data_IF_628948633445
#
_entry.id   IF_628948633445
#
_cell.length_a   1.000
_cell.length_b   1.000
_cell.length_c   1.000
_cell.angle_alpha   90.00
_cell.angle_beta   90.00
_cell.angle_gamma   90.00
#
_symmetry.space_group_name_H-M   'P 1'
#
loop_
_entity.id
_entity.type
_entity.pdbx_description
1 polymer ?
#
# COMPACT_ATOMS: atom_id res chain seq x y z
N UNK A 1 -27.02 55.68 -19.66
CA UNK A 1 -26.57 53.97 -20.05
C UNK A 1 -25.44 53.17 -20.31
N UNK A 2 -25.02 52.48 -19.35
CA UNK A 2 -24.68 51.60 -19.13
C UNK A 2 -24.31 51.25 -17.78
N UNK A 3 -24.71 50.02 -17.09
CA UNK A 3 -24.15 49.47 -15.82
C UNK A 3 -23.21 48.33 -15.91
N UNK A 4 -21.81 48.73 -15.75
CA UNK A 4 -20.72 47.60 -16.38
C UNK A 4 -21.18 46.43 -14.25
N UNK A 5 -21.58 45.57 -14.84
CA UNK A 5 -21.92 44.75 -13.80
C UNK A 5 -20.39 43.96 -13.62
N UNK A 6 -19.81 43.80 -12.60
CA UNK A 6 -18.45 43.31 -12.04
C UNK A 6 -19.19 41.96 -11.78
N UNK A 7 -18.74 40.83 -12.28
CA UNK A 7 -19.40 39.90 -11.84
C UNK A 7 -17.87 38.85 -11.54
N UNK A 8 -17.77 38.91 -9.65
CA UNK A 8 -16.62 38.67 -9.08
C UNK A 8 -17.34 37.09 -9.21
N UNK A 9 -16.56 36.26 -10.33
CA UNK A 9 -15.75 35.18 -10.30
C UNK A 9 -15.86 34.61 -8.85
N UNK A 10 -16.49 33.71 -8.33
CA UNK A 10 -15.74 33.07 -6.96
C UNK A 10 -15.07 31.50 -7.57
N UNK A 11 -14.19 31.73 -7.43
CA UNK A 11 -13.43 30.53 -7.61
C UNK A 11 -13.35 29.41 -6.30
N UNK A 12 -14.83 28.76 -6.43
CA UNK A 12 -14.96 27.41 -5.21
C UNK A 12 -13.90 27.13 -5.16
N UNK A 13 -12.72 26.77 -5.34
CA UNK A 13 -11.59 25.89 -4.90
C UNK A 13 -12.41 24.64 -4.08
N UNK A 14 -13.29 23.64 -4.81
CA UNK A 14 -13.71 22.31 -4.05
C UNK A 14 -12.13 21.72 -2.75
N UNK A 15 -12.19 22.07 -1.62
CA UNK A 15 -11.36 21.73 -0.64
C UNK A 15 -12.32 20.54 -0.29
N UNK A 16 -11.50 18.87 -0.91
CA UNK A 16 -12.14 17.96 -0.97
C UNK A 16 -12.09 17.75 0.73
N UNK A 17 -13.94 17.66 1.32
CA UNK A 17 -13.63 17.35 2.21
C UNK A 17 -13.23 15.89 2.44
N UNK A 18 -12.47 16.08 3.72
CA UNK A 18 -11.50 14.82 3.34
C UNK A 18 -13.11 13.41 4.38
N UNK A 19 -13.76 12.54 3.42
CA UNK A 19 -14.70 12.15 3.64
C UNK A 19 -14.18 10.58 3.64
N UNK A 20 -14.13 9.65 4.59
CA UNK A 20 -14.17 8.31 4.06
C UNK A 20 -14.29 7.69 2.80
N UNK A 21 -13.97 7.30 1.88
CA UNK A 21 -14.56 6.44 0.56
C UNK A 21 -14.65 4.81 0.74
N UNK A 22 -15.86 4.33 0.21
CA UNK A 22 -16.10 3.15 -0.63
C UNK A 22 -15.30 2.94 -1.11
N UNK A 23 -13.89 1.83 -1.54
CA UNK A 23 -13.67 1.45 -2.42
C UNK A 23 -13.87 0.28 -2.58
N UNK A 24 -14.62 -0.36 -1.85
CA UNK A 24 -15.35 -1.76 -2.65
C UNK A 24 -15.52 -2.04 -4.01
N UNK A 25 -14.81 -3.39 -4.91
CA UNK A 25 -14.98 -3.26 -5.78
C UNK A 25 -14.29 -2.60 -6.85
N UNK A 26 -13.57 -1.57 -6.24
CA UNK A 26 -12.72 -0.58 -7.24
C UNK A 26 -10.99 -0.33 -6.82
N UNK A 27 -10.12 -0.46 -7.87
CA UNK A 27 -8.62 -0.18 -7.36
C UNK A 27 -8.09 0.89 -7.88
N UNK A 28 -6.69 1.26 -7.21
CA UNK A 28 -6.33 2.16 -8.23
C UNK A 28 -5.82 1.78 -9.46
N UNK A 29 -5.48 2.58 -10.23
CA UNK A 29 -4.86 2.61 -11.56
C UNK A 29 -3.84 3.27 -11.70
N UNK A 30 -2.55 3.08 -11.86
CA UNK A 30 -1.06 3.68 -12.51
C UNK A 30 -1.27 2.93 -13.75
N UNK A 31 -1.29 3.86 -14.92
CA UNK A 31 -1.32 3.64 -15.99
C UNK A 31 -0.41 3.32 -16.48
N UNK A 32 1.16 4.24 -16.18
CA UNK A 32 2.39 4.26 -17.04
C UNK A 32 3.24 4.77 -15.86
N UNK A 33 4.18 4.65 -16.09
CA UNK A 33 5.79 4.81 -15.60
C UNK A 33 6.10 6.40 -15.29
N UNK A 34 5.93 6.81 -14.21
CA UNK A 34 6.47 8.38 -13.75
C UNK A 34 6.93 7.99 -12.25
N UNK A 35 7.89 9.22 -12.00
CA UNK A 35 8.01 9.43 -10.25
C UNK A 35 7.08 10.61 -9.79
N UNK A 36 5.53 10.54 -10.30
CA UNK A 36 4.60 11.49 -9.62
C UNK A 36 3.59 11.52 -9.40
N UNK A 37 3.06 10.01 -10.21
CA UNK A 37 1.88 9.56 -9.70
C UNK A 37 1.88 8.15 -8.59
N UNK A 38 1.09 9.04 -7.38
CA UNK A 38 0.88 8.20 -6.31
C UNK A 38 -0.33 8.18 -5.68
N UNK A 39 -0.41 7.62 -4.63
CA UNK A 39 -1.51 7.82 -3.88
C UNK A 39 -1.37 7.88 -2.11
N UNK A 40 -1.52 8.71 -1.26
CA UNK A 40 -1.01 9.19 0.01
C UNK A 40 -2.51 8.72 1.13
N UNK A 41 -2.33 7.03 1.60
CA UNK A 41 -3.22 6.90 2.22
C UNK A 41 -3.32 7.38 4.26
N UNK A 42 -4.63 8.00 4.58
CA UNK A 42 -3.75 8.38 5.89
C UNK A 42 -4.88 7.40 6.98
N UNK A 43 -3.58 6.84 7.72
CA UNK A 43 -4.20 6.00 8.71
C UNK A 43 -4.21 7.00 9.97
N UNK A 44 -5.33 6.76 11.19
CA UNK A 44 -5.24 7.30 12.32
C UNK A 44 -4.40 6.31 13.34
N UNK A 45 -3.06 6.22 13.04
CA UNK A 45 -1.91 5.58 13.80
C UNK A 45 -2.18 6.70 14.95
N UNK A 46 -2.17 5.92 16.49
CA UNK A 46 -2.35 6.49 17.89
C UNK A 46 -1.11 6.12 18.34
N UNK A 47 -0.61 4.96 18.76
CA UNK A 47 0.29 4.15 19.39
C UNK A 47 1.68 3.66 18.46
N UNK A 48 3.12 3.14 18.55
CA UNK A 48 4.34 2.81 17.59
C UNK A 48 3.22 1.15 17.36
N UNK A 49 3.61 0.71 16.10
CA UNK A 49 3.09 -0.68 15.81
C UNK A 49 4.16 -1.49 16.35
N UNK A 50 3.50 -2.64 17.20
CA UNK A 50 4.55 -3.47 17.58
C UNK A 50 3.95 -4.89 16.97
N UNK A 51 3.43 -5.02 16.11
CA UNK A 51 3.15 -5.96 14.85
C UNK A 51 2.46 -5.12 13.55
N UNK A 52 2.07 -5.85 12.47
CA UNK A 52 1.27 -5.25 11.79
C UNK A 52 0.63 -6.59 10.92
N UNK A 53 -0.34 -6.30 9.93
CA UNK A 53 -0.75 -7.48 8.60
C UNK A 53 -1.39 -6.01 7.68
N UNK A 54 -0.36 -5.95 6.61
CA UNK A 54 -1.20 -5.58 5.54
C UNK A 54 -1.37 -6.39 4.33
N UNK A 55 -2.58 -6.48 3.50
CA UNK A 55 -3.11 -7.35 2.88
C UNK A 55 -3.51 -6.60 1.58
N UNK A 56 -3.64 -6.81 0.85
CA UNK A 56 -3.76 -5.63 -0.98
C UNK A 56 -3.85 -6.92 -1.45
N UNK A 57 -4.73 -6.53 -3.28
CA UNK A 57 -4.34 -6.90 -4.43
C UNK A 57 -3.72 -6.12 -5.49
N UNK A 58 -2.19 -6.56 -6.01
CA UNK A 58 -1.87 -5.92 -6.82
C UNK A 58 -2.13 -6.90 -8.51
N UNK A 59 -2.04 -6.04 -9.57
CA UNK A 59 -1.47 -6.76 -10.85
C UNK A 59 -1.03 -5.77 -11.62
N UNK A 60 0.40 -6.51 -12.44
CA UNK A 60 0.93 -5.89 -12.73
C UNK A 60 1.94 -6.30 -13.70
N UNK A 61 2.46 -5.78 -15.13
CA UNK A 61 3.46 -6.70 -15.99
C UNK A 61 4.85 -6.73 -15.53
N UNK A 62 4.85 -5.69 -14.78
CA UNK A 62 6.30 -5.01 -14.57
C UNK A 62 6.95 -6.15 -14.02
N UNK A 63 6.52 -7.39 -13.59
CA UNK A 63 7.61 -8.33 -12.50
C UNK A 63 8.76 -8.76 -13.60
N UNK A 64 8.49 -9.04 -14.79
CA UNK A 64 9.40 -10.14 -15.86
C UNK A 64 10.33 -8.75 -16.24
N UNK A 65 10.15 -7.72 -15.94
CA UNK A 65 11.06 -6.45 -16.38
C UNK A 65 11.60 -5.70 -15.69
N UNK A 66 11.16 -5.12 -14.38
CA UNK A 66 11.85 -4.73 -13.99
C UNK A 66 11.74 -4.66 -12.25
N UNK A 67 11.96 -4.21 -11.17
CA UNK A 67 11.64 -4.16 -9.94
C UNK A 67 10.69 -2.77 -9.24
N UNK A 68 9.43 -2.94 -8.68
CA UNK A 68 8.75 -1.74 -8.03
C UNK A 68 8.48 -2.26 -6.58
N UNK A 69 8.10 -0.89 -5.99
CA UNK A 69 7.44 -0.79 -5.09
C UNK A 69 5.71 -0.81 -5.27
N UNK A 70 5.35 -1.72 -4.22
CA UNK A 70 3.81 -2.37 -3.69
C UNK A 70 3.24 -1.70 -2.90
N UNK A 71 3.84 -0.87 -1.31
CA UNK A 71 3.18 -0.63 -0.26
C UNK A 71 4.28 0.16 0.16
N UNK A 72 4.33 1.21 0.23
CA UNK A 72 5.80 2.25 1.06
C UNK A 72 5.52 2.82 2.22
N UNK A 73 5.89 2.53 3.45
CA UNK A 73 5.63 3.88 4.63
C UNK A 73 7.01 3.83 5.00
N UNK A 74 6.75 4.84 5.35
CA UNK A 74 7.85 5.78 5.70
C UNK A 74 7.91 6.73 6.99
N UNK A 75 8.64 6.90 7.69
CA UNK A 75 8.74 7.47 9.07
C UNK A 75 9.57 9.07 8.38
N UNK A 76 9.44 9.55 9.31
CA UNK A 76 10.87 11.17 9.30
C UNK A 76 11.93 10.71 9.56
N UNK A 77 12.04 9.36 10.62
CA UNK A 77 13.41 9.06 10.69
C UNK A 77 14.04 7.33 9.54
N UNK A 78 13.06 7.04 8.91
CA UNK A 78 13.05 5.79 8.40
C UNK A 78 12.48 5.65 6.95
N UNK A 79 12.88 5.96 5.90
CA UNK A 79 12.24 5.99 5.00
C UNK A 79 11.43 4.21 4.45
N UNK A 80 12.45 3.51 4.53
CA UNK A 80 12.11 2.11 4.31
C UNK A 80 11.34 1.69 5.80
N UNK A 81 10.64 2.22 6.45
CA UNK A 81 9.69 1.33 7.31
C UNK A 81 9.11 0.83 7.81
N UNK A 82 8.34 0.36 6.55
CA UNK A 82 7.68 -0.85 6.09
C UNK A 82 7.60 -0.73 4.55
N UNK A 83 8.30 -1.73 3.78
CA UNK A 83 8.49 -1.59 2.35
C UNK A 83 8.21 -3.02 1.66
N UNK A 84 6.82 -3.08 1.41
CA UNK A 84 6.39 -4.26 0.45
C UNK A 84 6.81 -4.06 -1.10
N UNK A 85 7.91 -4.87 -1.62
CA UNK A 85 8.55 -4.64 -3.09
C UNK A 85 8.75 -5.49 -3.83
N UNK A 86 8.30 -5.60 -4.80
CA UNK A 86 8.91 -6.71 -6.06
C UNK A 86 10.16 -6.67 -6.38
N UNK A 87 11.38 -7.66 -6.36
CA UNK A 87 12.28 -7.63 -6.75
C UNK A 87 12.60 -8.56 -8.26
N UNK A 88 13.23 -7.97 -9.00
CA UNK A 88 12.91 -8.73 -10.26
C UNK A 88 13.75 -10.09 -10.06
N UNK A 89 13.62 -11.01 -9.99
CA UNK A 89 14.83 -12.39 -9.92
C UNK A 89 14.75 -13.27 -8.74
N UNK A 90 14.58 -12.36 -8.22
CA UNK A 90 14.52 -12.38 -6.24
C UNK A 90 13.18 -13.11 -6.24
N UNK A 91 12.23 -12.35 -6.02
CA UNK A 91 10.11 -12.53 -5.89
C UNK A 91 10.13 -11.54 -4.81
N UNK A 92 9.05 -11.72 -4.17
CA UNK A 92 8.69 -10.31 -2.89
C UNK A 92 9.45 -9.80 -1.95
N UNK A 93 10.05 -8.81 -1.47
CA UNK A 93 11.04 -8.17 -0.58
C UNK A 93 10.04 -7.18 0.72
N UNK A 94 10.30 -7.92 1.83
CA UNK A 94 9.73 -7.30 2.75
C UNK A 94 10.72 -6.54 3.89
N UNK A 95 10.55 -5.31 3.62
CA UNK A 95 11.81 -4.71 4.44
C UNK A 95 11.02 -3.87 5.82
N UNK A 96 11.54 -3.88 6.79
CA UNK A 96 11.02 -3.45 8.52
C UNK A 96 11.88 -2.57 8.90
N UNK A 97 11.71 -1.53 9.17
CA UNK A 97 13.01 -0.53 10.12
C UNK A 97 14.09 -0.58 9.14
N UNK A 98 14.50 -0.65 7.92
CA UNK A 98 15.86 -0.65 6.83
C UNK A 98 16.21 -2.12 6.60
N UNK A 99 16.02 -2.92 7.46
CA UNK A 99 16.30 -4.45 7.16
C UNK A 99 15.27 -5.40 6.36
N UNK A 100 15.66 -6.28 5.24
CA UNK A 100 15.26 -6.83 4.45
C UNK A 100 15.37 -8.06 4.55
N UNK A 101 14.18 -8.94 4.48
CA UNK A 101 13.74 -10.11 4.04
C UNK A 101 13.23 -11.01 2.39
N UNK A 102 13.87 -11.84 1.85
CA UNK A 102 13.51 -12.11 0.39
C UNK A 102 12.16 -13.67 0.65
N UNK A 103 11.26 -13.26 0.38
CA UNK A 103 10.58 -14.21 -0.54
C UNK A 103 10.72 -14.99 -1.38
N UNK A 104 10.89 -16.23 -1.61
CA UNK A 104 11.40 -16.33 -3.09
C UNK A 104 9.75 -17.45 -3.57
N UNK A 105 9.67 -16.47 -4.81
CA UNK A 105 7.86 -16.58 -5.21
C UNK A 105 8.24 -17.62 -6.13
N UNK A 106 7.58 -18.63 -6.86
CA UNK A 106 7.54 -19.09 -7.84
C UNK A 106 6.48 -18.95 -8.88
N UNK A 107 5.51 -18.13 -8.71
CA UNK A 107 4.13 -17.71 -9.14
C UNK A 107 4.01 -17.07 -10.07
N UNK A 108 3.65 -16.95 -11.02
CA UNK A 108 3.08 -16.69 -12.10
C UNK A 108 3.18 -15.25 -11.82
N UNK A 109 3.77 -14.30 -12.30
CA UNK A 109 3.54 -12.74 -12.38
C UNK A 109 2.56 -11.89 -13.21
N UNK A 110 1.97 -12.72 -14.33
CA UNK A 110 0.78 -11.94 -15.09
C UNK A 110 -0.55 -12.37 -14.74
N UNK A 111 -1.09 -12.86 -13.56
CA UNK A 111 -2.61 -12.59 -12.69
C UNK A 111 -2.50 -11.58 -12.03
N UNK A 112 -3.53 -11.16 -11.45
CA UNK A 112 -4.21 -10.24 -10.22
C UNK A 112 -3.43 -11.50 -9.24
N UNK A 113 -2.64 -11.05 -7.65
CA UNK A 113 -2.71 -11.28 -6.97
C UNK A 113 -2.74 -10.74 -5.48
N UNK A 114 -3.33 -11.42 -4.63
CA UNK A 114 -3.50 -11.24 -3.27
C UNK A 114 -2.64 -11.50 -2.84
N UNK A 115 -2.28 -10.60 -1.65
CA UNK A 115 -0.71 -11.18 -0.69
C UNK A 115 -1.36 -10.20 0.52
N UNK A 116 -0.91 -10.89 1.52
CA UNK A 116 -1.08 -10.64 2.77
C UNK A 116 0.46 -11.05 3.59
N UNK A 117 1.16 -9.39 4.15
CA UNK A 117 2.21 -9.50 4.56
C UNK A 117 2.09 -9.33 6.32
N UNK A 118 2.70 -10.08 7.37
CA UNK A 118 3.05 -9.47 8.69
C UNK A 118 4.09 -9.52 9.19
N UNK A 119 4.32 -8.96 10.47
CA UNK A 119 5.68 -9.15 11.50
C UNK A 119 4.80 -8.67 12.75
N UNK A 120 5.69 -9.26 13.81
CA UNK A 120 5.59 -9.11 14.92
C UNK A 120 6.96 -8.61 15.55
N UNK A 121 7.38 -7.97 16.61
CA UNK A 121 8.29 -7.56 17.00
C UNK A 121 8.89 -8.67 17.82
N UNK A 122 8.41 -9.28 18.62
CA UNK A 122 8.22 -9.96 19.97
C UNK A 122 8.84 -11.18 19.67
N UNK A 123 8.26 -11.46 18.43
CA UNK A 123 9.38 -12.93 17.56
C UNK A 123 9.92 -12.81 16.66
N UNK A 124 10.11 -11.59 15.88
CA UNK A 124 10.83 -11.25 15.04
C UNK A 124 10.41 -11.98 13.62
N UNK A 125 9.24 -13.03 13.42
CA UNK A 125 8.04 -13.44 12.19
C UNK A 125 8.20 -12.89 11.74
N UNK A 126 8.43 -12.88 10.23
CA UNK A 126 7.26 -12.12 8.98
C UNK A 126 6.88 -13.43 8.11
N UNK A 127 5.68 -12.91 7.83
CA UNK A 127 5.08 -13.89 7.39
C UNK A 127 4.67 -13.07 5.63
N UNK A 128 4.65 -13.80 5.18
CA UNK A 128 3.85 -13.70 3.59
C UNK A 128 2.90 -14.90 2.84
N UNK A 129 1.73 -14.31 2.88
CA UNK A 129 0.55 -14.90 2.09
C UNK A 129 0.39 -14.59 0.79
N UNK A 130 0.14 -15.53 -0.34
CA UNK A 130 0.00 -15.55 -1.78
C UNK A 130 -1.43 -16.17 -1.87
N UNK A 131 -2.11 -15.63 -2.23
CA UNK A 131 -3.51 -15.85 -2.68
C UNK A 131 -3.79 -16.99 -1.83
N UNK A 132 -3.92 -16.63 -0.51
CA UNK A 132 -4.59 -17.57 0.40
C UNK A 132 -3.71 -18.64 1.27
N UNK A 133 -2.53 -18.59 0.53
CA UNK A 133 -1.57 -19.92 0.84
C UNK A 133 -0.44 -19.59 1.20
N UNK A 134 0.25 -19.98 2.69
CA UNK A 134 1.66 -19.17 3.18
C UNK A 134 3.03 -19.26 2.42
N UNK A 135 4.11 -18.81 2.74
CA UNK A 135 5.12 -18.57 2.69
C UNK A 135 5.88 -19.74 3.72
N UNK A 136 7.17 -19.64 3.46
CA UNK A 136 8.17 -20.06 4.65
C UNK A 136 7.97 -19.06 5.65
N UNK A 137 8.12 -18.85 7.06
CA UNK A 137 8.05 -17.81 7.97
C UNK A 137 10.02 -17.54 7.64
N UNK A 138 10.06 -16.40 8.38
CA UNK A 138 11.20 -15.46 8.16
C UNK A 138 11.47 -14.83 9.42
N UNK A 139 13.00 -14.69 9.77
CA UNK A 139 13.02 -13.84 11.23
C UNK A 139 13.30 -12.57 10.49
N UNK A 140 13.01 -11.55 10.68
CA UNK A 140 13.41 -10.13 10.77
C UNK A 140 12.69 -9.38 11.95
N UNK A 141 13.91 -8.17 12.01
CA UNK A 141 13.95 -7.24 13.16
C UNK A 141 12.93 -7.32 14.74
N UNK A 142 13.83 -8.13 14.67
CA UNK A 142 13.09 -8.59 16.56
C UNK A 142 13.51 -7.07 17.27
N UNK A 143 12.00 -6.82 18.50
CA UNK A 143 12.17 -6.39 19.52
C UNK A 143 12.29 -4.68 18.92
N UNK A 144 12.17 -4.16 17.22
CA UNK A 144 11.81 -2.76 17.44
C UNK A 144 10.30 -2.55 17.19
N UNK A 145 10.15 -1.28 17.40
CA UNK A 145 8.92 -0.41 17.63
C UNK A 145 8.77 0.08 16.11
N UNK A 146 7.62 0.35 15.62
CA UNK A 146 7.85 0.64 14.42
C UNK A 146 6.58 2.44 14.38
N UNK A 147 7.25 3.68 14.10
CA UNK A 147 6.74 5.04 13.85
C UNK A 147 5.04 5.27 13.73
N UNK A 148 4.68 6.09 14.54
CA UNK A 148 2.91 6.31 14.33
C UNK A 148 3.04 7.52 13.27
N UNK A 149 4.51 8.72 13.32
CA UNK A 149 3.94 9.55 11.99
C UNK A 149 4.36 9.24 10.65
N UNK A 150 3.71 8.94 9.74
CA UNK A 150 3.86 8.26 9.15
C UNK A 150 2.99 8.56 7.54
N UNK A 151 3.95 8.47 6.63
CA UNK A 151 3.73 8.99 4.69
C UNK A 151 3.45 7.41 4.52
N UNK A 152 2.40 7.26 4.20
CA UNK A 152 2.19 6.06 3.44
C UNK A 152 1.59 5.85 1.91
N UNK A 153 2.35 5.45 1.36
CA UNK A 153 2.25 5.87 -0.12
C UNK A 153 1.87 4.65 -0.95
N UNK A 154 1.47 4.38 -2.09
CA UNK A 154 0.97 3.58 -3.02
C UNK A 154 1.09 4.05 -4.48
N UNK A 155 2.13 2.85 -5.39
CA UNK A 155 2.43 3.48 -6.74
C UNK A 155 4.12 4.30 -6.75
N UNK A 156 4.50 3.92 -5.93
CA UNK A 156 6.18 4.87 -5.13
C UNK A 156 6.81 3.98 -4.28
N UNK A 157 8.31 4.02 -4.48
CA UNK A 157 8.66 3.93 -3.22
C UNK A 157 9.60 5.20 -2.80
N UNK A 158 9.70 5.62 -1.49
CA UNK A 158 9.88 6.39 -0.68
C UNK A 158 11.57 6.62 -0.29
N UNK A 159 12.25 7.23 -0.76
CA UNK A 159 13.48 7.61 -0.12
C UNK A 159 13.49 9.02 0.88
N UNK A 160 12.69 9.42 1.20
CA UNK A 160 12.34 10.28 2.32
C UNK A 160 10.92 10.19 2.44
N UNK A 161 10.66 11.60 3.50
CA UNK A 161 9.09 10.83 4.02
C UNK A 161 8.27 11.79 3.21
N UNK A 162 7.69 11.20 2.38
CA UNK A 162 6.40 11.96 1.51
C UNK A 162 7.30 12.03 0.18
N UNK A 163 8.43 11.39 -0.04
CA UNK A 163 8.79 11.70 -1.21
C UNK A 163 10.22 10.93 -1.78
N UNK A 164 11.43 11.62 -2.46
CA UNK A 164 12.53 11.15 -2.83
C UNK A 164 11.70 9.77 -4.32
N UNK A 165 10.82 9.99 -4.99
CA UNK A 165 10.52 8.75 -5.60
C UNK A 165 11.96 8.83 -6.96
N UNK A 166 11.66 7.59 -7.17
CA UNK A 166 12.48 7.45 -8.14
C UNK A 166 11.62 6.28 -9.70
N UNK A 167 11.06 6.94 -10.41
CA UNK A 167 10.49 5.88 -11.44
C UNK A 167 10.39 4.86 -11.89
N UNK A 168 11.92 4.58 -11.65
CA UNK A 168 12.61 2.79 -11.97
C UNK A 168 11.86 2.13 -10.93
N UNK A 169 11.52 2.47 -9.90
CA UNK A 169 10.89 1.83 -8.68
C UNK A 169 9.15 2.39 -8.43
N UNK A 170 8.94 2.65 -9.54
CA UNK A 170 7.60 2.95 -9.80
C UNK A 170 6.64 1.97 -9.94
N UNK A 171 5.65 1.92 -9.19
CA UNK A 171 4.51 1.19 -10.02
C UNK A 171 3.76 1.03 -11.15
N UNK A 172 3.05 -0.05 -12.02
CA UNK A 172 2.61 0.67 -13.05
C UNK A 172 1.51 -1.03 -13.03
N UNK A 173 0.33 -0.30 -13.07
CA UNK A 173 -0.83 -1.35 -13.50
C UNK A 173 -1.90 -0.90 -11.81
N UNK A 174 -2.96 -2.08 -11.81
CA UNK A 174 -3.70 -2.48 -10.45
C UNK A 174 -3.52 -2.41 -8.93
N UNK A 175 -3.67 -1.43 -8.16
CA UNK A 175 -3.96 -1.85 -6.88
C UNK A 175 -4.97 -1.21 -6.23
N UNK A 176 -5.58 -2.48 -5.12
CA UNK A 176 -6.53 -2.40 -4.62
C UNK A 176 -6.98 -3.57 -3.39
N UNK A 177 -8.01 -3.10 -2.85
CA UNK A 177 -8.08 -4.17 -1.23
C UNK A 177 -7.32 -3.96 -0.33
N UNK A 178 -6.40 -2.84 -0.26
CA UNK A 178 -5.79 -2.39 0.87
C UNK A 178 -5.81 -2.36 2.14
N UNK A 179 -6.12 -3.66 2.73
CA UNK A 179 -6.25 -3.29 4.40
C UNK A 179 -4.99 -3.33 5.21
N UNK A 180 -5.11 -3.00 6.64
CA UNK A 180 -3.93 -2.78 7.47
C UNK A 180 -4.19 -2.97 8.72
N UNK A 181 -3.76 -4.18 9.45
CA UNK A 181 -4.42 -4.05 10.76
C UNK A 181 -2.76 -3.83 11.94
N UNK A 182 -2.93 -3.56 12.79
CA UNK A 182 -1.62 -3.38 13.92
C UNK A 182 -1.65 -4.48 14.76
N UNK A 183 -2.05 -5.86 14.30
CA UNK A 183 -1.57 -7.02 15.02
C UNK A 183 -1.47 -8.30 13.86
N UNK A 184 -0.66 -9.21 13.90
CA UNK A 184 -0.48 -10.31 13.22
C UNK A 184 -1.95 -11.11 13.00
N UNK A 185 -2.54 -11.36 11.96
CA UNK A 185 -3.86 -12.36 11.38
C UNK A 185 -3.66 -13.89 11.65
N UNK A 186 -4.50 -14.76 12.35
CA UNK A 186 -4.07 -15.98 11.91
C UNK A 186 -4.22 -16.35 10.60
N UNK A 187 -4.38 -17.63 10.39
CA UNK A 187 -4.31 -18.52 8.95
C UNK A 187 -6.38 -18.31 8.80
N UNK A 188 -6.96 -18.30 9.67
CA UNK A 188 -7.90 -18.50 9.38
C UNK A 188 -8.72 -17.21 8.48
N UNK A 189 -8.42 -16.02 9.47
CA UNK A 189 -8.84 -14.52 9.03
C UNK A 189 -7.92 -14.44 7.60
N UNK A 190 -6.85 -14.61 7.70
CA UNK A 190 -5.90 -13.97 6.29
C UNK A 190 -7.17 -15.09 5.05
N UNK A 191 -7.21 -16.48 5.31
CA UNK A 191 -8.33 -17.26 4.51
C UNK A 191 -9.66 -16.50 4.10
N UNK A 192 -10.34 -15.44 5.62
CA UNK A 192 -11.10 -14.92 5.37
C UNK A 192 -11.58 -13.76 4.30
N UNK A 193 -10.40 -12.57 4.80
CA UNK A 193 -9.89 -11.54 3.66
C UNK A 193 -9.91 -11.98 2.52
N UNK A 194 -9.03 -12.92 1.99
CA UNK A 194 -8.19 -14.07 0.75
C UNK A 194 -9.63 -13.80 -0.03
N UNK A 195 -10.47 -14.18 0.47
CA UNK A 195 -12.00 -14.80 -0.05
C UNK A 195 -12.85 -13.73 -0.46
N UNK A 196 -12.56 -12.09 -0.18
CA UNK A 196 -13.50 -11.15 0.11
C UNK A 196 -14.32 -11.29 1.43
N UNK A 197 -14.13 -12.02 2.60
CA UNK A 197 -14.65 -11.73 3.66
C UNK A 197 -14.67 -10.74 4.33
N UNK A 198 -15.46 -9.88 5.12
CA UNK A 198 -15.81 -8.60 6.24
C UNK A 198 -14.88 -9.03 7.01
N UNK A 199 -13.22 -8.83 7.43
CA UNK A 199 -12.81 -8.97 8.75
C UNK A 199 -12.12 -7.15 8.82
N UNK A 200 -12.55 -6.82 10.15
CA UNK A 200 -12.66 -5.78 10.14
C UNK A 200 -10.87 -4.25 9.91
N UNK A 201 -10.32 -4.03 9.42
CA UNK A 201 -9.05 -3.57 9.47
C UNK A 201 -9.13 -2.20 10.49
N UNK A 202 -8.09 -2.03 11.48
CA UNK A 202 -7.83 -0.91 12.48
C UNK A 202 -7.22 0.40 11.91
N UNK A 203 -6.43 -0.36 10.93
CA UNK A 203 -5.24 1.35 10.59
C UNK A 203 -5.79 1.70 9.30
N UNK A 204 -5.75 0.72 8.10
CA UNK A 204 -6.54 0.97 6.79
C UNK A 204 -7.86 -0.03 6.54
N UNK A 205 -8.61 0.78 5.96
CA UNK A 205 -10.15 0.31 5.63
C UNK A 205 -10.12 0.59 4.40
N UNK A 206 -10.37 -0.46 3.75
CA UNK A 206 -10.53 -0.36 2.01
C UNK A 206 -11.91 0.07 1.64
N UNK A 207 -12.66 -0.28 2.81
CA UNK A 207 -14.38 0.47 2.68
C UNK A 207 -14.20 1.74 3.30
N UNK A 208 -13.47 2.29 3.91
CA UNK A 208 -13.62 3.63 4.67
C UNK A 208 -12.58 4.31 4.42
N UNK A 209 -12.07 4.24 3.29
CA UNK A 209 -10.34 4.92 3.49
C UNK A 209 -9.89 6.23 2.95
N UNK A 210 -9.24 6.93 3.64
CA UNK A 210 -9.01 8.31 3.98
C UNK A 210 -7.55 8.32 2.62
N UNK A 211 -7.99 9.09 1.38
CA UNK A 211 -6.63 9.26 1.17
C UNK A 211 -6.57 10.68 0.22
N UNK A 212 -5.16 10.75 -0.62
CA UNK A 212 -4.99 12.06 -1.53
C UNK A 212 -4.67 10.91 -2.75
N UNK A 213 -4.59 11.65 -4.24
CA UNK A 213 -4.28 11.21 -5.05
C UNK A 213 -3.72 12.38 -6.18
N UNK A 214 -2.35 12.24 -6.49
CA UNK A 214 -1.71 12.89 -7.18
C UNK A 214 -0.75 12.39 -7.83
N UNK A 215 -1.01 13.35 -9.30
CA UNK A 215 -0.73 12.55 -10.59
C UNK A 215 -1.47 11.54 -11.63
N UNK A 216 -0.90 11.03 -11.99
CA UNK A 216 -1.85 10.20 -13.39
C UNK A 216 -2.37 9.06 -12.61
N UNK A 217 -3.58 8.95 -11.63
CA UNK A 217 -3.94 7.77 -10.49
C UNK A 217 -5.71 7.74 -11.13
N UNK A 218 -6.14 6.76 -11.27
CA UNK A 218 -7.40 6.77 -12.06
C UNK A 218 -8.27 5.71 -10.79
N UNK A 219 -9.43 6.00 -10.71
CA UNK A 219 -9.97 5.21 -9.46
C UNK A 219 -11.03 3.95 -10.64
N UNK A 220 -11.05 2.89 -10.41
CA UNK A 220 -11.65 1.77 -11.80
C UNK A 220 -12.00 0.84 -11.29
N UNK A 221 -13.03 -0.03 -11.82
CA UNK A 221 -13.74 -1.43 -11.48
C UNK A 221 -12.51 -1.84 -11.12
N UNK A 222 -12.34 -2.96 -10.52
CA UNK A 222 -11.14 -4.05 -9.76
C UNK A 222 -11.30 -5.72 -11.18
N UNK A 223 -9.50 -5.89 -11.60
CA UNK A 223 -9.80 -6.70 -12.44
C UNK A 223 -9.71 -8.21 -12.19
N UNK A 224 -10.06 -7.96 -10.63
CA UNK A 224 -10.17 -9.43 -9.74
C UNK A 224 -11.48 -10.12 -9.45
N UNK A 225 -11.82 -10.97 -8.86
CA UNK A 225 -12.90 -11.71 -8.05
C UNK A 225 -12.89 -11.51 -6.71
#
# INVERSE_FOLDING_TARGET
>A
MEKLLWCSLVLISFFNVFGQTDMHKKAFVFPKESDNSYVSLKAPLKKPLKAFNVCLHIYSELALTRSYSIFSYATKKQANEILIYWSKGRGYLLTVHGTEVVFRSPENPLAPTHICVSWESDSGIAELWIDGKPMVRKSLEKGTSLGTEASIILGQDQDSFGGGYDKNQSSVGDIGDVNMWDSVLSPDEIRTVHSGGTFSPNVLDWRALKYEAHGEVFVKHQLWS
#
